data_IF_817111507309
#
_entry.id   IF_817111507309
#
_cell.length_a   1.000
_cell.length_b   1.000
_cell.length_c   1.000
_cell.angle_alpha   90.00
_cell.angle_beta   90.00
_cell.angle_gamma   90.00
#
_symmetry.space_group_name_H-M   'P 1'
#
loop_
_entity.id
_entity.type
_entity.pdbx_description
1 polymer ?
#
# COMPACT_ATOMS: atom_id res chain seq x y z
N UNK A 1 -1.53 30.88 11.20
CA UNK A 1 -1.36 29.47 10.84
C UNK A 1 -0.47 29.19 9.13
N UNK A 2 0.65 28.89 9.67
CA UNK A 2 1.73 29.10 8.79
C UNK A 2 1.47 27.88 8.33
N UNK A 3 0.62 27.33 6.68
CA UNK A 3 0.32 26.35 6.09
C UNK A 3 1.85 25.75 5.16
N UNK A 4 2.89 25.49 5.99
CA UNK A 4 3.91 24.83 5.53
C UNK A 4 3.96 23.76 5.04
N UNK A 5 3.19 23.61 4.33
CA UNK A 5 3.26 21.53 3.61
C UNK A 5 4.74 21.55 3.64
N UNK A 6 5.08 20.96 4.02
CA UNK A 6 6.49 20.12 4.67
C UNK A 6 5.58 19.00 3.63
N UNK A 7 6.51 18.94 2.36
CA UNK A 7 6.57 17.98 0.93
C UNK A 7 6.79 16.66 1.71
N UNK A 8 6.06 15.77 2.32
CA UNK A 8 6.96 14.63 3.26
C UNK A 8 8.03 14.30 1.90
N UNK A 9 9.26 14.24 2.43
CA UNK A 9 10.57 13.40 1.33
C UNK A 9 9.82 12.08 2.18
N UNK A 10 9.43 11.14 0.99
CA UNK A 10 9.41 9.60 1.57
C UNK A 10 10.22 9.19 1.49
N UNK A 11 10.97 8.18 1.78
CA UNK A 11 11.75 7.14 1.39
C UNK A 11 11.76 6.40 0.59
N UNK A 12 12.67 6.60 -0.40
CA UNK A 12 12.40 5.54 -1.33
C UNK A 12 11.78 4.44 -1.55
N UNK A 13 12.25 3.53 -0.39
CA UNK A 13 11.50 2.42 -0.01
C UNK A 13 10.28 2.29 -0.01
N UNK A 14 9.62 3.25 0.74
CA UNK A 14 8.07 3.75 0.54
C UNK A 14 6.81 4.04 -0.60
N UNK A 15 7.69 4.90 -1.68
CA UNK A 15 7.46 4.91 -2.51
C UNK A 15 7.29 3.88 -3.59
N UNK A 16 8.21 2.48 -3.18
CA UNK A 16 8.61 1.34 -4.07
C UNK A 16 6.98 0.55 -3.42
N UNK A 17 6.82 0.54 -2.14
CA UNK A 17 5.79 -0.26 -1.54
C UNK A 17 4.31 0.49 -1.89
N UNK A 18 4.45 1.30 -1.91
CA UNK A 18 2.81 2.29 -2.52
C UNK A 18 2.89 2.14 -3.82
N UNK A 19 4.21 2.12 -4.93
CA UNK A 19 3.39 1.89 -6.06
C UNK A 19 3.50 0.16 -6.50
N UNK A 20 3.63 -0.63 -5.35
CA UNK A 20 3.09 -2.15 -5.63
C UNK A 20 2.15 -2.20 -4.80
N UNK A 21 1.60 -1.65 -3.81
CA UNK A 21 -0.16 -1.40 -3.29
C UNK A 21 -0.94 -1.33 -3.91
N UNK A 22 -0.28 0.04 -4.73
CA UNK A 22 -0.97 0.77 -5.95
C UNK A 22 -1.83 -0.35 -6.87
N UNK A 23 -0.76 -1.10 -7.27
CA UNK A 23 -0.92 -1.86 -8.56
C UNK A 23 -1.80 -3.38 -8.16
N UNK A 24 -1.48 -3.39 -6.70
CA UNK A 24 -2.06 -4.68 -6.17
C UNK A 24 -3.88 -4.52 -6.23
N UNK A 25 -4.17 -3.12 -5.61
CA UNK A 25 -5.13 -2.99 -5.49
C UNK A 25 -6.13 -2.70 -6.76
N UNK A 26 -5.33 -2.55 -7.85
CA UNK A 26 -5.92 -2.07 -9.28
C UNK A 26 -6.34 -3.33 -9.87
N UNK A 27 -5.68 -4.42 -9.59
CA UNK A 27 -5.46 -6.31 -10.18
C UNK A 27 -6.43 -6.06 -9.37
N UNK A 28 -6.52 -6.13 -7.80
CA UNK A 28 -8.03 -6.92 -7.46
C UNK A 28 -8.97 -6.43 -7.86
N UNK A 29 -8.97 -4.65 -8.25
CA UNK A 29 -10.39 -4.26 -8.74
C UNK A 29 -10.45 -4.37 -10.09
N UNK A 30 -9.57 -4.80 -10.65
CA UNK A 30 -9.98 -5.68 -12.08
C UNK A 30 -10.56 -6.74 -12.03
N UNK A 31 -10.51 -7.73 -11.17
CA UNK A 31 -11.05 -8.82 -10.76
C UNK A 31 -12.61 -8.87 -10.26
N UNK A 32 -12.80 -7.13 -9.74
CA UNK A 32 -14.39 -7.25 -9.43
C UNK A 32 -14.27 -6.87 -8.04
N UNK A 33 -13.39 -7.27 -7.43
CA UNK A 33 -13.64 -7.00 -6.31
C UNK A 33 -13.45 -5.79 -5.59
N UNK A 34 -14.53 -5.17 -4.63
CA UNK A 34 -14.83 -4.38 -3.90
C UNK A 34 -13.93 -3.63 -3.07
N UNK A 35 -13.67 -2.47 -2.58
CA UNK A 35 -12.37 -1.72 -1.70
C UNK A 35 -12.73 -2.43 0.13
N UNK A 36 -14.36 -2.41 -0.21
CA UNK A 36 -14.16 -3.32 1.20
C UNK A 36 -14.03 -4.87 1.57
N UNK A 37 -13.74 -5.41 0.35
CA UNK A 37 -13.23 -6.98 0.25
C UNK A 37 -11.74 -6.87 0.27
N UNK A 38 -10.85 -5.68 -0.35
CA UNK A 38 -10.12 -5.99 -0.22
C UNK A 38 -8.81 -5.58 1.02
N UNK A 39 -9.90 -4.52 1.62
CA UNK A 39 -9.64 -4.19 2.78
C UNK A 39 -9.49 -5.38 3.68
N UNK A 40 -10.45 -6.23 4.04
CA UNK A 40 -10.87 -6.91 4.89
C UNK A 40 -9.51 -8.40 4.31
N UNK A 41 -8.86 -8.13 3.01
CA UNK A 41 -8.30 -9.33 2.81
C UNK A 41 -7.11 -9.06 3.27
N UNK A 42 -6.40 -7.87 3.25
CA UNK A 42 -5.40 -6.85 3.94
C UNK A 42 -5.57 -6.81 5.41
N UNK A 43 -6.28 -7.41 6.12
CA UNK A 43 -6.28 -7.05 6.89
C UNK A 43 -6.25 -6.17 7.92
N UNK A 44 -7.04 -5.10 7.22
CA UNK A 44 -7.29 -3.56 7.46
C UNK A 44 -8.52 -3.11 7.37
N UNK A 45 -8.98 -1.73 7.93
CA UNK A 45 -10.24 -1.13 7.88
C UNK A 45 -9.82 -0.53 6.72
N UNK A 46 -11.29 -0.12 6.08
CA UNK A 46 -11.39 0.10 4.90
C UNK A 46 -10.66 1.79 4.49
N UNK A 47 -10.65 2.82 5.86
CA UNK A 47 -9.99 3.92 5.91
C UNK A 47 -8.74 3.72 6.02
N UNK A 48 -7.84 2.51 6.71
CA UNK A 48 -6.52 2.59 6.58
C UNK A 48 -6.12 2.27 5.29
N UNK A 49 -6.65 1.45 4.19
CA UNK A 49 -6.69 1.01 3.35
C UNK A 49 -6.63 2.50 2.16
N UNK A 50 -7.55 3.46 2.12
CA UNK A 50 -7.91 4.57 1.53
C UNK A 50 -6.55 5.64 2.16
N UNK A 51 -6.06 5.69 3.03
CA UNK A 51 -5.31 6.59 3.97
C UNK A 51 -3.90 6.14 3.17
N UNK A 52 -3.54 4.85 2.78
CA UNK A 52 -1.99 4.16 2.21
C UNK A 52 -2.42 4.01 0.80
N UNK A 53 -3.37 4.07 -0.08
CA UNK A 53 -3.78 4.02 -1.58
C UNK A 53 -3.12 5.49 -1.72
N UNK A 54 -4.24 6.67 -1.25
CA UNK A 54 -4.01 7.69 -0.94
C UNK A 54 -2.63 8.56 -1.28
N UNK A 55 -1.34 7.87 -0.54
CA UNK A 55 0.09 8.32 0.05
C UNK A 55 -0.44 9.11 1.59
N UNK A 56 -1.44 9.07 2.42
CA UNK A 56 -1.48 9.78 3.29
C UNK A 56 -1.12 9.01 4.76
N UNK A 57 -0.54 7.53 4.97
CA UNK A 57 -0.30 6.46 5.49
C UNK A 57 0.81 5.71 5.25
N UNK A 58 2.09 5.58 6.03
CA UNK A 58 3.13 4.83 5.32
C UNK A 58 3.13 3.69 5.90
N UNK A 59 3.75 2.73 4.96
CA UNK A 59 4.10 1.38 4.86
C UNK A 59 5.26 1.17 5.01
N UNK A 60 5.13 0.95 6.70
CA UNK A 60 6.80 0.57 7.49
C UNK A 60 6.59 -0.99 7.50
N UNK A 61 7.79 -1.57 8.03
CA UNK A 61 7.98 -3.12 7.57
C UNK A 61 6.71 -3.55 8.07
N UNK A 62 6.18 -3.41 9.20
CA UNK A 62 5.29 -4.55 10.31
C UNK A 62 4.07 -4.05 9.14
N UNK A 63 3.95 -3.09 8.42
CA UNK A 63 2.16 -3.44 7.19
C UNK A 63 3.00 -3.66 6.22
N UNK A 64 4.30 -3.87 5.51
CA UNK A 64 4.66 -4.56 4.41
C UNK A 64 4.82 -5.99 4.59
N UNK A 65 4.79 -6.55 5.89
CA UNK A 65 4.59 -7.65 6.37
C UNK A 65 3.62 -8.42 6.18
N UNK A 66 2.12 -7.90 6.55
CA UNK A 66 1.12 -7.72 6.74
C UNK A 66 0.84 -8.48 5.34
N UNK A 67 0.96 -7.25 4.56
CA UNK A 67 -0.06 -7.19 2.92
C UNK A 67 0.81 -8.03 2.30
N UNK A 68 2.47 -8.13 2.35
CA UNK A 68 2.72 -9.49 2.02
C UNK A 68 2.40 -10.65 2.57
N UNK A 69 2.18 -10.77 3.69
CA UNK A 69 0.94 -12.06 4.20
C UNK A 69 -0.35 -12.82 3.77
N UNK A 70 -1.15 -11.58 3.68
CA UNK A 70 -2.77 -11.43 3.50
C UNK A 70 -2.69 -12.20 1.80
N UNK A 71 -2.05 -11.45 0.92
CA UNK A 71 -1.77 -11.84 -0.42
C UNK A 71 -0.86 -13.33 -1.13
N UNK A 72 -0.56 -14.12 -0.08
CA UNK A 72 0.71 -15.06 -0.19
C UNK A 72 1.38 -14.93 -0.85
N UNK A 73 2.72 -13.49 -1.15
CA UNK A 73 3.69 -13.06 -1.27
C UNK A 73 4.84 -13.52 -0.59
N UNK A 74 5.85 -13.56 -1.27
CA UNK A 74 7.09 -13.49 -0.53
C UNK A 74 7.83 -12.53 0.54
N UNK A 75 8.53 -12.92 1.46
CA UNK A 75 8.96 -11.52 1.69
C UNK A 75 9.66 -10.78 1.30
N UNK A 76 10.08 -9.28 1.28
CA UNK A 76 10.47 -8.81 0.23
C UNK A 76 9.83 -7.95 -0.90
N UNK A 77 8.74 -8.56 -1.49
CA UNK A 77 7.73 -8.50 -2.63
C UNK A 77 7.36 -6.73 -2.93
N UNK A 78 7.16 -6.19 -1.62
CA UNK A 78 6.88 -4.76 -1.60
C UNK A 78 7.83 -3.92 -2.06
N UNK A 79 9.12 -4.50 -1.84
CA UNK A 79 10.36 -3.47 -1.76
C UNK A 79 11.06 -3.79 -3.08
N UNK A 80 10.25 -4.67 -3.57
CA UNK A 80 11.30 -5.48 -5.00
C UNK A 80 10.88 -4.28 -6.24
N UNK A 81 11.94 -3.94 -6.97
CA UNK A 81 11.46 -2.86 -8.20
C UNK A 81 11.07 -3.52 -9.20
N UNK A 82 9.70 -3.04 -9.51
CA UNK A 82 8.94 -3.43 -10.78
C UNK A 82 9.82 -3.59 -11.95
N UNK A 83 10.06 -4.66 -12.11
CA UNK A 83 11.18 -4.86 -13.63
C UNK A 83 9.66 -4.27 -14.72
N UNK A 84 10.11 -3.12 -15.50
CA UNK A 84 9.13 -2.61 -16.83
C UNK A 84 10.35 -3.36 -17.60
#
# INVERSE_FOLDING_TARGET
>A
MDDRGYTRHWPTLHRQRLANVRRLFSDLKREGMSQRTIAAILGMTLEKLERVVDAQLMIDDAMAREIEWAVHRPRGWLDDEISM
#
